data_IF_596865149573
#
_entry.id   IF_596865149573
#
_cell.length_a   1.000
_cell.length_b   1.000
_cell.length_c   1.000
_cell.angle_alpha   90.00
_cell.angle_beta   90.00
_cell.angle_gamma   90.00
#
_symmetry.space_group_name_H-M   'P 1'
#
loop_
_entity.id
_entity.type
_entity.pdbx_description
1 polymer ?
#
# COMPACT_ATOMS: atom_id res chain seq x y z
N UNK A 1 -0.66 18.27 -5.17
CA UNK A 1 -1.22 16.80 -3.85
C UNK A 1 -2.18 17.99 -3.06
N UNK A 2 -2.93 18.15 -2.78
CA UNK A 2 -3.72 18.43 -1.83
C UNK A 2 -4.53 17.72 -0.56
N UNK A 3 -4.55 18.13 0.83
CA UNK A 3 -5.05 17.57 1.74
C UNK A 3 -6.35 18.21 2.21
N UNK A 4 -7.81 17.57 2.35
CA UNK A 4 -8.51 18.12 2.61
C UNK A 4 -8.82 17.61 3.82
N UNK A 5 -9.14 18.52 4.94
CA UNK A 5 -9.69 18.36 6.20
C UNK A 5 -10.82 18.08 6.72
N UNK A 6 -11.43 16.83 7.36
CA UNK A 6 -12.32 16.57 7.76
C UNK A 6 -12.99 16.88 8.42
N UNK A 7 -14.72 17.36 8.58
CA UNK A 7 -15.03 17.95 9.84
C UNK A 7 -15.52 17.05 10.42
N UNK A 8 -15.31 16.64 11.58
CA UNK A 8 -15.65 15.94 12.64
C UNK A 8 -17.27 15.83 12.96
N UNK A 9 -17.66 16.84 13.03
CA UNK A 9 -18.91 16.96 13.17
C UNK A 9 -19.84 16.09 12.57
N UNK A 10 -19.60 16.36 10.85
CA UNK A 10 -20.46 15.90 9.75
C UNK A 10 -19.71 14.66 9.52
N UNK A 11 -18.62 14.32 9.85
CA UNK A 11 -18.09 12.68 10.01
C UNK A 11 -18.96 11.58 10.34
N UNK A 12 -19.40 10.53 9.59
CA UNK A 12 -20.16 9.77 9.16
C UNK A 12 -20.01 8.52 10.40
N UNK A 13 -18.57 8.21 10.12
CA UNK A 13 -17.42 7.98 11.32
C UNK A 13 -17.12 8.34 12.44
N UNK A 14 -17.58 9.55 12.40
CA UNK A 14 -16.93 9.98 13.41
C UNK A 14 -16.58 9.18 15.23
N UNK A 15 -17.40 8.87 15.79
CA UNK A 15 -17.70 7.75 17.12
C UNK A 15 -16.49 6.72 16.94
N UNK A 16 -16.42 6.15 15.86
CA UNK A 16 -15.26 4.87 15.05
C UNK A 16 -13.95 5.52 15.30
N UNK A 17 -14.07 6.49 14.54
CA UNK A 17 -12.63 7.38 14.75
C UNK A 17 -11.97 7.90 16.37
N UNK A 18 -13.13 8.71 16.84
CA UNK A 18 -12.57 8.87 18.57
C UNK A 18 -12.36 7.59 19.07
N UNK A 19 -12.84 6.49 18.94
CA UNK A 19 -12.93 5.50 19.92
C UNK A 19 -11.45 4.72 19.40
N UNK A 20 -11.01 4.35 17.88
CA UNK A 20 -9.84 3.78 17.61
C UNK A 20 -9.04 4.47 17.82
N UNK A 21 -9.01 5.91 17.34
CA UNK A 21 -7.70 6.29 17.79
C UNK A 21 -6.85 7.38 19.05
N UNK A 22 -8.05 7.58 19.95
CA UNK A 22 -7.92 7.74 21.19
C UNK A 22 -7.50 6.82 22.51
N UNK A 23 -8.69 5.27 22.56
CA UNK A 23 -9.25 5.15 23.52
C UNK A 23 -8.24 3.69 23.38
N UNK A 24 -8.27 3.28 21.82
CA UNK A 24 -7.68 1.75 21.44
C UNK A 24 -6.75 1.63 20.94
N UNK A 25 -6.32 2.78 19.97
CA UNK A 25 -5.49 2.77 19.11
C UNK A 25 -4.77 1.30 17.95
N UNK A 26 -6.04 0.97 17.92
CA UNK A 26 -6.58 -0.58 17.08
C UNK A 26 -6.24 -0.39 15.71
N UNK A 27 -4.52 -1.01 15.19
CA UNK A 27 -4.49 -1.31 13.98
C UNK A 27 -4.91 -2.87 13.14
N UNK A 28 -5.38 -3.79 12.24
CA UNK A 28 -5.32 -4.45 12.22
C UNK A 28 -4.82 -5.15 10.83
N UNK A 29 -4.42 -6.23 10.46
CA UNK A 29 -3.74 -7.22 9.49
C UNK A 29 -4.87 -8.30 8.71
N UNK A 30 -5.14 -8.21 7.54
CA UNK A 30 -5.89 -9.34 6.87
C UNK A 30 -4.85 -9.54 5.67
N UNK A 31 -4.39 -11.00 5.72
CA UNK A 31 -4.14 -11.51 4.85
C UNK A 31 -4.88 -12.48 3.58
N UNK A 32 -4.94 -12.09 2.30
CA UNK A 32 -5.93 -13.08 1.19
C UNK A 32 -4.99 -13.26 0.30
N UNK A 33 -5.11 -14.36 -0.43
CA UNK A 33 -4.65 -14.85 -1.52
C UNK A 33 -4.85 -14.22 -2.72
N UNK A 34 -4.40 -12.96 -3.70
CA UNK A 34 -5.26 -12.30 -4.76
C UNK A 34 -5.07 -13.40 -6.26
N UNK A 35 -6.01 -13.30 -6.94
CA UNK A 35 -5.68 -13.89 -8.13
C UNK A 35 -5.14 -13.03 -9.25
N UNK A 36 -3.58 -13.30 -9.33
CA UNK A 36 -2.78 -12.65 -10.72
C UNK A 36 -2.48 -13.03 -11.63
N UNK A 37 -3.42 -13.88 -12.03
CA UNK A 37 -3.39 -14.72 -12.99
C UNK A 37 -3.27 -13.88 -14.77
N UNK A 38 -4.03 -12.94 -14.57
CA UNK A 38 -4.33 -12.14 -15.38
C UNK A 38 -2.82 -10.97 -16.00
N UNK A 39 -2.15 -10.89 -15.27
CA UNK A 39 -0.80 -10.31 -15.41
C UNK A 39 0.23 -10.88 -15.93
N UNK A 40 -0.02 -12.18 -16.12
CA UNK A 40 1.04 -12.88 -17.35
C UNK A 40 2.03 -12.99 -17.40
N UNK A 41 3.14 -12.48 -18.05
CA UNK A 41 4.88 -12.13 -18.17
C UNK A 41 4.90 -10.61 -17.76
N UNK A 42 4.00 -9.69 -17.12
CA UNK A 42 3.97 -8.69 -16.34
C UNK A 42 5.26 -8.91 -15.54
N UNK A 43 6.36 -8.16 -15.10
CA UNK A 43 7.33 -7.95 -13.93
C UNK A 43 5.97 -7.60 -12.83
N UNK A 44 6.37 -8.83 -11.94
CA UNK A 44 4.92 -8.72 -11.10
C UNK A 44 5.30 -7.70 -9.59
N UNK A 45 6.21 -7.09 -9.17
CA UNK A 45 6.35 -6.36 -8.45
C UNK A 45 5.99 -4.64 -9.03
N UNK A 46 6.63 -3.67 -9.65
CA UNK A 46 6.21 -3.17 -10.38
C UNK A 46 4.52 -3.16 -10.62
N UNK A 47 3.76 -4.32 -11.64
CA UNK A 47 2.15 -4.18 -11.89
C UNK A 47 1.74 -3.94 -10.72
N UNK A 48 1.82 -4.98 -9.81
CA UNK A 48 1.05 -4.56 -8.26
C UNK A 48 1.52 -3.64 -7.94
N UNK A 49 2.47 -3.01 -7.39
CA UNK A 49 2.55 -1.65 -7.08
C UNK A 49 2.10 -0.46 -7.82
N UNK A 50 1.49 -0.73 -8.97
CA UNK A 50 0.89 0.18 -9.95
C UNK A 50 -1.00 0.00 -9.59
N UNK A 51 -1.14 -1.18 -9.33
CA UNK A 51 -2.30 -1.28 -9.29
C UNK A 51 -2.97 -1.38 -7.71
N UNK A 52 -1.90 -1.40 -6.93
CA UNK A 52 -2.40 -1.33 -5.39
C UNK A 52 -2.39 0.19 -5.21
N UNK A 53 -1.72 0.86 -6.07
CA UNK A 53 -1.80 2.62 -6.02
C UNK A 53 -3.03 3.28 -6.46
N UNK A 54 -3.25 2.69 -7.88
CA UNK A 54 -4.72 2.65 -8.43
C UNK A 54 -6.04 2.38 -7.73
N UNK A 55 -5.66 1.46 -6.76
CA UNK A 55 -7.19 1.34 -6.02
C UNK A 55 -6.95 1.72 -4.57
N UNK A 56 -5.95 2.26 -4.04
CA UNK A 56 -5.74 3.09 -3.09
C UNK A 56 -6.46 5.03 -3.39
N UNK A 57 -6.00 4.93 -4.52
CA UNK A 57 -6.24 6.50 -5.06
C UNK A 57 -7.96 6.16 -5.80
N UNK A 58 -8.63 5.34 -5.63
CA UNK A 58 -10.16 5.02 -5.88
C UNK A 58 -10.41 5.12 -4.37
N UNK A 59 -9.96 4.88 -3.41
CA UNK A 59 -11.39 4.83 -1.63
C UNK A 59 -10.81 5.93 -1.25
N UNK A 60 -11.30 6.86 -0.66
CA UNK A 60 -10.83 7.74 0.52
C UNK A 60 -10.54 7.28 1.40
N UNK A 61 -10.75 6.23 2.00
CA UNK A 61 -10.80 6.05 3.70
C UNK A 61 -9.35 4.90 3.25
N UNK A 62 -8.49 4.80 2.45
CA UNK A 62 -7.07 4.50 2.01
C UNK A 62 -6.44 5.53 1.90
N UNK A 63 -6.78 6.78 2.02
CA UNK A 63 -6.08 7.84 1.97
C UNK A 63 -5.99 8.78 2.96
N UNK A 64 -6.72 8.54 4.06
CA UNK A 64 -6.98 9.40 4.72
C UNK A 64 -5.38 9.57 6.12
N UNK A 65 -5.24 10.64 6.49
CA UNK A 65 -4.39 10.46 7.51
C UNK A 65 -4.37 11.56 8.38
N UNK A 66 -3.52 11.93 9.60
CA UNK A 66 -3.09 13.07 10.36
C UNK A 66 -2.22 13.78 10.01
N UNK A 67 -2.43 15.23 9.66
CA UNK A 67 -1.42 16.49 9.75
C UNK A 67 -2.15 16.91 10.53
N UNK A 68 -0.73 17.43 11.22
CA UNK A 68 -0.53 18.48 12.40
C UNK A 68 -1.58 18.38 13.24
N UNK A 69 -2.44 16.95 13.54
CA UNK A 69 -3.45 16.45 14.56
C UNK A 69 -4.78 16.65 13.77
N UNK A 70 -4.93 16.91 12.94
CA UNK A 70 -6.10 17.36 12.10
C UNK A 70 -6.16 16.43 10.85
N UNK A 71 -7.59 14.91 11.30
CA UNK A 71 -7.95 14.35 10.20
C UNK A 71 -8.19 15.20 8.59
N UNK A 72 -7.87 14.49 7.51
CA UNK A 72 -8.30 14.57 6.24
C UNK A 72 -8.09 13.56 5.10
N UNK A 73 -8.04 13.81 4.34
CA UNK A 73 -7.78 12.81 3.22
C UNK A 73 -7.06 13.80 1.74
N UNK A 74 -5.97 12.95 1.56
CA UNK A 74 -5.35 13.41 0.36
C UNK A 74 -5.82 13.53 -0.45
N UNK A 75 -5.99 13.89 -2.01
CA UNK A 75 -6.34 14.10 -3.61
C UNK A 75 -5.83 12.82 -4.10
N UNK A 76 -4.54 12.22 -4.05
CA UNK A 76 -3.92 11.27 -4.63
C UNK A 76 -3.10 10.63 -3.62
N UNK A 77 -2.10 9.72 -3.57
CA UNK A 77 -1.24 8.71 -2.84
C UNK A 77 -0.08 8.22 -3.72
N UNK A 78 1.19 7.95 -3.61
CA UNK A 78 2.23 7.91 -4.22
C UNK A 78 2.69 6.21 -3.65
N UNK A 79 3.18 5.72 -3.98
CA UNK A 79 3.60 4.34 -3.44
C UNK A 79 5.09 4.75 -2.92
N UNK A 80 5.34 4.29 -1.90
CA UNK A 80 6.31 4.08 -1.31
C UNK A 80 7.12 2.79 -0.92
N UNK A 81 8.36 2.08 -1.67
CA UNK A 81 8.45 0.60 -1.36
C UNK A 81 9.67 0.29 -1.62
N UNK A 82 10.00 -1.42 -1.22
CA UNK A 82 10.87 -1.68 -0.73
C UNK A 82 12.16 -2.00 -1.58
N UNK A 83 13.59 -1.87 -1.98
CA UNK A 83 14.19 -2.08 -3.00
C UNK A 83 15.45 -3.11 -2.45
N UNK A 84 15.52 -4.62 -2.77
CA UNK A 84 16.49 -5.42 -1.98
C UNK A 84 18.07 -5.30 -2.45
N UNK A 85 19.05 -5.01 -1.97
CA UNK A 85 19.99 -4.69 -2.04
C UNK A 85 21.18 -6.21 -1.75
N UNK A 86 21.32 -6.60 -3.16
CA UNK A 86 21.74 -8.29 -3.44
C UNK A 86 23.18 -8.46 -2.78
N UNK A 87 23.79 -7.48 -2.49
CA UNK A 87 25.49 -7.05 -2.24
C UNK A 87 25.04 -6.87 -0.57
N UNK A 88 24.32 -6.33 0.19
CA UNK A 88 24.32 -5.66 1.69
C UNK A 88 23.79 -6.56 2.03
N UNK A 89 22.70 -7.70 1.68
CA UNK A 89 21.48 -8.08 2.03
C UNK A 89 20.61 -7.33 2.76
N UNK A 90 20.08 -5.96 2.67
CA UNK A 90 19.49 -5.47 3.12
C UNK A 90 18.50 -4.67 2.26
N UNK A 91 17.08 -4.12 2.54
CA UNK A 91 16.74 -3.49 1.52
C UNK A 91 16.68 -1.44 2.22
N UNK A 92 16.37 -0.86 0.98
CA UNK A 92 15.96 0.38 0.73
C UNK A 92 14.99 0.95 0.66
N UNK A 93 13.92 2.11 1.60
CA UNK A 93 12.96 1.98 0.83
C UNK A 93 13.25 3.60 0.00
N UNK A 94 12.47 3.43 -0.97
CA UNK A 94 12.26 4.89 -1.83
C UNK A 94 10.98 4.33 -2.39
N UNK A 95 10.62 5.67 -3.09
CA UNK A 95 9.01 5.59 -3.56
C UNK A 95 9.39 6.87 -5.06
N UNK A 96 8.22 5.95 -6.00
CA UNK A 96 7.76 6.70 -7.37
C UNK A 96 6.41 7.40 -7.36
N UNK A 97 6.70 8.54 -8.13
CA UNK A 97 5.45 9.09 -8.11
C UNK A 97 4.43 8.83 -9.06
N UNK A 98 2.98 8.57 -8.69
CA UNK A 98 2.17 7.47 -8.99
C UNK A 98 1.84 8.34 -10.61
N UNK A 99 1.64 7.49 -11.77
CA UNK A 99 1.21 8.17 -13.07
C UNK A 99 -0.12 6.84 -13.35
N UNK A 100 -1.33 7.38 -13.38
CA UNK A 100 -2.72 6.50 -13.97
C UNK A 100 -2.01 5.72 -14.94
N UNK A 101 -1.08 6.26 -16.00
CA UNK A 101 -0.67 5.36 -17.61
C UNK A 101 0.70 4.16 -16.83
N UNK A 102 0.25 3.11 -17.24
CA UNK A 102 1.21 2.29 -16.42
C UNK A 102 2.45 1.97 -17.22
N UNK A 103 2.98 2.42 -18.01
CA UNK A 103 3.47 2.47 -19.04
C UNK A 103 4.74 3.85 -18.42
N UNK A 104 4.12 4.88 -18.47
CA UNK A 104 5.08 5.66 -17.80
C UNK A 104 5.40 5.46 -16.44
N UNK A 105 4.67 5.13 -15.53
CA UNK A 105 4.72 4.79 -14.09
C UNK A 105 5.80 3.55 -14.30
N UNK A 106 5.59 2.82 -15.07
CA UNK A 106 7.07 1.74 -15.38
C UNK A 106 8.33 2.36 -15.79
N UNK A 107 7.97 3.20 -16.78
CA UNK A 107 9.85 3.93 -16.64
C UNK A 107 10.41 4.60 -15.31
N UNK A 108 9.17 5.37 -14.80
CA UNK A 108 9.91 6.02 -13.42
C UNK A 108 10.21 5.11 -12.21
N UNK A 109 9.69 4.33 -12.49
CA UNK A 109 9.61 2.57 -11.32
C UNK A 109 11.59 2.55 -12.00
N UNK A 110 11.11 1.88 -13.20
CA UNK A 110 12.48 1.27 -13.58
C UNK A 110 13.97 2.11 -13.36
N UNK A 111 13.33 3.74 -13.67
CA UNK A 111 14.52 4.65 -13.32
C UNK A 111 15.23 4.93 -11.87
N UNK A 112 14.20 5.01 -10.90
CA UNK A 112 13.87 5.22 -9.59
C UNK A 112 15.01 3.82 -8.90
N UNK A 113 14.27 2.73 -9.44
CA UNK A 113 14.91 1.08 -8.54
C UNK A 113 16.55 1.25 -9.38
N UNK A 114 16.64 1.60 -10.35
CA UNK A 114 18.54 1.50 -11.03
C UNK A 114 19.24 2.08 -10.21
N UNK A 115 18.73 3.92 -10.06
CA UNK A 115 19.45 4.48 -9.22
C UNK A 115 19.99 4.25 -7.93
N UNK A 116 18.87 3.54 -6.93
CA UNK A 116 18.71 3.42 -5.77
C UNK A 116 18.81 1.63 -5.16
N UNK A 117 19.04 0.85 -6.11
CA UNK A 117 19.65 -0.61 -5.44
C UNK A 117 20.05 -0.98 -5.10
N UNK A 118 21.15 -0.08 -5.47
CA UNK A 118 22.95 -0.11 -4.54
C UNK A 118 22.45 0.30 -3.54
N UNK A 119 22.13 1.15 -3.42
CA UNK A 119 22.23 2.07 -1.70
C UNK A 119 22.03 1.16 -0.88
N UNK A 120 23.26 1.71 0.28
CA UNK A 120 22.96 1.04 1.68
C UNK A 120 22.43 1.64 2.85
N UNK A 121 21.91 3.04 2.58
CA UNK A 121 20.86 4.12 2.98
C UNK A 121 19.81 3.28 3.23
N UNK A 122 19.09 3.15 4.67
CA UNK A 122 17.31 3.01 4.72
C UNK A 122 16.51 3.87 3.85
N UNK A 123 16.76 5.14 3.34
CA UNK A 123 15.82 5.99 2.79
C UNK A 123 16.53 6.77 1.83
N UNK A 124 17.21 6.19 0.75
CA UNK A 124 18.14 7.37 -0.13
C UNK A 124 17.68 8.01 -0.76
N UNK A 125 16.44 7.99 -1.48
CA UNK A 125 15.70 8.72 -2.17
C UNK A 125 15.00 10.14 -1.15
N UNK A 126 15.48 10.96 -1.63
CA UNK A 126 15.06 12.46 -0.74
C UNK A 126 13.53 12.95 -1.09
N UNK A 127 13.43 13.53 -0.13
CA UNK A 127 11.74 14.15 -0.19
C UNK A 127 10.50 13.24 -0.52
N UNK A 128 10.49 12.37 0.60
CA UNK A 128 9.35 11.59 0.25
C UNK A 128 8.08 12.34 0.41
N UNK A 129 7.03 12.19 -0.27
CA UNK A 129 6.11 12.84 -0.10
C UNK A 129 5.00 12.06 1.17
N UNK A 130 4.57 13.86 1.77
CA UNK A 130 3.72 12.99 2.90
C UNK A 130 2.31 11.90 2.63
N UNK A 131 1.83 12.03 1.63
CA UNK A 131 0.86 11.16 0.79
C UNK A 131 1.50 9.86 0.20
N UNK A 132 2.39 9.20 1.19
CA UNK A 132 3.14 8.28 0.70
C UNK A 132 2.78 7.09 1.68
N UNK A 133 2.36 5.61 1.16
CA UNK A 133 1.31 4.37 1.64
C UNK A 133 2.86 3.46 1.26
N UNK A 134 2.86 2.75 2.29
CA UNK A 134 4.12 1.55 2.22
C UNK A 134 3.34 0.06 1.51
N UNK A 135 4.21 -0.06 0.42
CA UNK A 135 4.91 -1.67 -0.18
C UNK A 135 5.65 -2.24 0.07
N UNK A 136 5.68 -3.62 0.54
CA UNK A 136 6.60 -4.29 0.45
C UNK A 136 6.76 -5.75 -0.57
N UNK A 137 7.25 -6.37 -0.46
CA UNK A 137 7.57 -7.89 -0.97
C UNK A 137 8.56 -8.75 -0.31
N UNK A 138 8.05 -9.91 -0.03
CA UNK A 138 9.16 -11.14 0.59
C UNK A 138 9.21 -12.17 -0.32
N UNK A 139 9.91 -11.87 -1.74
CA UNK A 139 9.98 -12.97 -2.74
C UNK A 139 10.52 -14.22 -2.19
N UNK A 140 11.06 -14.37 -0.83
CA UNK A 140 11.04 -16.04 -0.42
C UNK A 140 10.19 -17.17 0.02
N UNK A 141 9.29 -16.22 0.44
CA UNK A 141 8.54 -17.32 1.13
C UNK A 141 6.85 -17.05 0.71
N UNK A 142 6.11 -17.85 0.63
CA UNK A 142 4.57 -17.86 0.72
C UNK A 142 4.44 -17.28 2.04
N UNK A 143 3.11 -17.17 2.72
CA UNK A 143 2.66 -17.16 3.85
C UNK A 143 1.07 -17.19 3.81
N UNK A 144 0.60 -16.91 5.36
CA UNK A 144 -0.93 -17.32 5.46
C UNK A 144 -1.79 -15.83 6.42
N UNK A 145 -0.25 -15.97 7.18
CA UNK A 145 -0.36 -14.23 7.69
C UNK A 145 1.02 -13.64 7.92
N UNK A 146 0.77 -12.47 7.77
CA UNK A 146 1.97 -11.46 8.13
C UNK A 146 1.15 -10.34 8.74
N UNK A 147 2.12 -9.53 10.60
CA UNK A 147 1.63 -9.11 11.04
C UNK A 147 2.68 -7.92 11.54
N UNK A 148 2.45 -6.36 10.90
CA UNK A 148 3.61 -5.46 11.49
C UNK A 148 3.08 -4.64 12.77
N UNK A 149 3.68 -4.54 13.40
CA UNK A 149 3.70 -4.22 14.99
C UNK A 149 4.38 -2.19 14.58
N UNK A 150 2.92 -1.73 14.59
CA UNK A 150 3.62 -0.29 14.94
C UNK A 150 3.34 0.25 16.05
N UNK A 151 4.68 0.74 16.30
CA UNK A 151 4.38 1.61 18.13
C UNK A 151 4.22 2.84 18.33
N UNK A 152 3.72 3.67 17.20
CA UNK A 152 4.09 5.24 16.87
C UNK A 152 2.97 5.79 17.56
N UNK A 153 2.41 5.20 18.12
CA UNK A 153 1.32 5.99 18.98
C UNK A 153 0.08 6.17 18.79
N UNK A 154 -0.30 5.12 17.47
CA UNK A 154 -1.52 4.96 17.10
C UNK A 154 -1.92 6.10 15.86
N UNK A 155 -1.34 6.34 15.23
CA UNK A 155 -1.49 8.04 14.75
C UNK A 155 -1.38 7.26 13.05
N UNK A 156 -0.68 6.14 12.77
CA UNK A 156 -0.75 5.58 11.55
C UNK A 156 -1.87 5.04 10.84
N UNK A 157 -1.93 6.29 10.04
CA UNK A 157 -3.58 5.59 9.30
C UNK A 157 -3.55 4.96 7.99
N UNK A 158 -2.73 5.51 7.40
CA UNK A 158 -2.01 4.99 6.15
C UNK A 158 -1.76 3.16 6.17
N UNK A 159 -2.60 2.73 4.63
CA UNK A 159 -1.87 1.60 4.77
C UNK A 159 -0.87 1.33 4.64
N UNK A 160 -0.57 -0.29 4.88
CA UNK A 160 0.86 -1.00 4.48
C UNK A 160 0.30 -2.03 3.75
N UNK A 161 0.91 -2.38 2.76
CA UNK A 161 1.21 -3.78 2.11
C UNK A 161 2.30 -4.32 1.78
N UNK A 162 2.06 -6.35 3.14
CA UNK A 162 3.05 -6.78 2.26
C UNK A 162 2.61 -7.96 0.77
N UNK A 163 3.44 -8.64 0.19
CA UNK A 163 3.42 -9.30 -0.99
C UNK A 163 4.13 -10.42 -0.31
N UNK A 164 3.66 -11.70 -0.82
CA UNK A 164 4.54 -13.24 -0.66
C UNK A 164 5.43 -13.44 -1.83
N UNK A 165 5.86 -14.78 -1.73
CA UNK A 165 6.03 -15.39 -2.97
C UNK A 165 4.53 -16.03 -3.66
N UNK A 166 4.56 -15.18 -4.95
CA UNK A 166 3.56 -16.34 -5.86
C UNK A 166 3.15 -17.53 -5.91
N UNK A 167 2.34 -18.73 -5.84
CA UNK A 167 2.56 -19.64 -5.84
C UNK A 167 1.17 -20.26 -7.24
N UNK A 168 1.28 -21.27 -7.62
CA UNK A 168 -0.21 -22.10 -8.36
C UNK A 168 -0.77 -22.87 -7.77
N UNK A 169 -2.27 -22.59 -7.82
CA UNK A 169 -2.84 -23.37 -7.30
C UNK A 169 -4.66 -23.40 -7.82
N UNK A 170 -4.93 -24.69 -8.20
CA UNK A 170 -6.43 -24.77 -9.12
C UNK A 170 -6.14 -24.14 -10.24
N UNK A 171 -4.97 -24.17 -10.97
CA UNK A 171 -4.84 -23.38 -12.13
C UNK A 171 -5.06 -21.91 -12.01
N UNK A 172 -4.23 -21.33 -11.58
CA UNK A 172 -4.66 -19.50 -10.79
C UNK A 172 -2.93 -19.75 -10.42
N UNK A 173 -2.73 -18.43 -10.45
CA UNK A 173 -1.21 -17.94 -9.50
C UNK A 173 -1.65 -16.66 -8.53
N UNK A 174 -1.64 -17.64 -7.35
CA UNK A 174 -2.22 -16.66 -6.19
C UNK A 174 -0.83 -15.77 -5.79
N UNK A 175 -1.40 -14.41 -5.18
CA UNK A 175 -0.37 -13.71 -4.19
C UNK A 175 -0.77 -13.71 -3.20
N UNK A 176 0.03 -14.15 -2.23
CA UNK A 176 -0.35 -13.54 -0.74
C UNK A 176 -0.36 -12.16 -0.77
N UNK A 177 -1.28 -11.50 -0.21
CA UNK A 177 -1.25 -9.85 -0.07
C UNK A 177 -1.85 -9.68 1.57
N UNK A 178 -0.75 -9.11 2.63
CA UNK A 178 -1.54 -8.91 3.99
C UNK A 178 -1.30 -7.05 3.54
N UNK A 179 -2.70 -7.03 4.30
CA UNK A 179 -3.43 -5.51 4.19
C UNK A 179 -2.94 -5.03 5.72
N UNK A 180 -2.44 -4.15 6.12
CA UNK A 180 -2.48 -3.37 7.57
C UNK A 180 -3.19 -2.08 7.26
N UNK A 181 -4.71 -2.42 7.90
CA UNK A 181 -5.40 -0.66 8.26
C UNK A 181 -5.37 -0.95 9.65
N UNK A 182 -5.77 0.81 10.15
CA UNK A 182 -6.14 1.03 11.30
C UNK A 182 -7.54 1.40 11.21
N UNK A 183 -8.13 0.86 12.83
CA UNK A 183 -9.61 0.78 12.79
C UNK A 183 -10.34 1.87 12.56
N UNK A 184 -9.66 3.29 13.34
CA UNK A 184 -10.39 4.64 12.92
C UNK A 184 -10.98 5.04 11.68
N UNK A 185 -10.40 4.75 10.85
CA UNK A 185 -10.49 4.94 9.10
C UNK A 185 -11.13 3.51 8.42
N UNK A 186 -10.74 2.40 8.63
CA UNK A 186 -10.83 1.22 7.82
C UNK A 186 -11.70 -0.03 8.46
N UNK A 187 -12.57 -0.59 8.00
CA UNK A 187 -13.02 -1.36 8.72
C UNK A 187 -12.89 -2.83 7.54
N UNK A 188 -13.64 -3.58 8.02
CA UNK A 188 -13.98 -5.27 7.18
C UNK A 188 -14.67 -4.90 6.03
N UNK A 189 -15.38 -4.12 5.85
CA UNK A 189 -16.02 -3.11 4.80
C UNK A 189 -15.51 -2.74 3.66
N UNK A 190 -14.58 -2.11 4.03
CA UNK A 190 -13.27 -1.28 3.20
C UNK A 190 -12.27 -2.35 2.84
N UNK A 191 -12.09 -3.24 3.62
CA UNK A 191 -11.10 -3.93 3.23
C UNK A 191 -11.58 -4.99 1.96
N UNK A 192 -13.36 -5.09 2.11
CA UNK A 192 -14.21 -5.88 1.56
C UNK A 192 -14.04 -4.91 0.15
N UNK A 193 -14.79 -4.04 -0.20
CA UNK A 193 -14.40 -2.98 -1.06
C UNK A 193 -12.93 -2.97 -1.99
N UNK A 194 -12.21 -2.51 -1.15
CA UNK A 194 -10.86 -2.69 -1.73
C UNK A 194 -10.20 -3.90 -2.25
N UNK A 195 -10.75 -5.05 -1.94
CA UNK A 195 -10.10 -6.59 -2.87
C UNK A 195 -10.96 -6.94 -3.52
N UNK A 196 -12.50 -6.13 -3.60
CA UNK A 196 -12.98 -6.26 -5.11
C UNK A 196 -12.55 -5.39 -5.87
N UNK A 197 -12.43 -4.06 -5.83
CA UNK A 197 -11.44 -2.75 -6.43
C UNK A 197 -10.57 -3.56 -7.19
N UNK A 198 -9.66 -4.48 -6.67
CA UNK A 198 -8.06 -4.45 -6.73
C UNK A 198 -8.21 -5.51 -7.62
N UNK A 199 -9.25 -6.84 -7.13
CA UNK A 199 -9.16 -7.71 -8.06
C UNK A 199 -9.77 -7.12 -9.51
N UNK A 200 -10.99 -6.52 -9.83
CA UNK A 200 -11.33 -5.70 -11.09
C UNK A 200 -9.73 -5.29 -11.38
N UNK A 201 -9.10 -4.70 -11.12
CA UNK A 201 -8.05 -3.72 -11.82
C UNK A 201 -6.90 -4.87 -12.16
N UNK A 202 -6.93 -5.82 -11.39
CA UNK A 202 -6.22 -7.20 -11.75
C UNK A 202 -6.42 -7.73 -13.29
N UNK A 203 -7.36 -7.44 -12.74
CA UNK A 203 -8.35 -8.40 -14.24
C UNK A 203 -8.48 -8.06 -15.65
N UNK A 204 -8.72 -6.50 -15.34
CA UNK A 204 -8.65 -5.22 -16.77
C UNK A 204 -7.64 -4.98 -16.88
N UNK A 205 -5.86 -5.92 -16.23
CA UNK A 205 -4.80 -4.78 -16.57
C UNK A 205 -4.22 -5.39 -17.93
N UNK A 206 -4.31 -4.38 -18.81
CA UNK A 206 -3.55 -4.18 -20.18
C UNK A 206 -2.12 -4.16 -20.29
N UNK A 207 -1.63 -3.36 -19.10
CA UNK A 207 -0.37 -3.39 -19.36
C UNK A 207 0.27 -1.73 -19.84
#
# INVERSE_FOLDING_TARGET
MAFHPIDLDSFPRREHYLSFIGNSQCSYSMTVNVDITALGAHKLYPAMIWLLTRTVNEIPEFRMALVDGVLGVYDDMHPAYTVFNKGSKTFSGIWTEFDPNYSAFLAAYERDSALYSAAVSYAPKPNTPPNSFNVSMMPWATFTAVNLNLYNGGTALLPIFTMGKAFFADGRRLLPLAIQAHHAVCDGYHIGRFLAALQGNIDGFEG
#
